data_IF_064462092307
#
_entry.id   IF_064462092307
#
_cell.length_a   1.000
_cell.length_b   1.000
_cell.length_c   1.000
_cell.angle_alpha   90.00
_cell.angle_beta   90.00
_cell.angle_gamma   90.00
#
_symmetry.space_group_name_H-M   'P 1'
#
loop_
_entity.id
_entity.type
_entity.pdbx_description
1 polymer ?
#
# COMPACT_ATOMS: atom_id res chain seq x y z
N UNK A 1 -7.71 -16.59 16.56
CA UNK A 1 -8.08 -14.84 16.28
C UNK A 1 -7.09 -14.38 15.44
N UNK A 2 -7.24 -14.62 13.86
CA UNK A 2 -6.17 -13.42 12.66
C UNK A 2 -6.44 -12.34 13.24
N UNK A 3 -5.53 -11.74 12.76
CA UNK A 3 -5.39 -10.34 13.76
C UNK A 3 -5.45 -9.43 12.03
N UNK A 4 -6.40 -8.84 12.28
CA UNK A 4 -6.93 -7.84 10.67
C UNK A 4 -6.02 -6.46 10.88
N UNK A 5 -4.83 -6.38 10.26
CA UNK A 5 -4.43 -5.27 10.01
C UNK A 5 -4.80 -4.32 9.57
N UNK A 6 -5.24 -3.21 9.94
CA UNK A 6 -5.98 -2.15 9.73
C UNK A 6 -5.19 -1.00 8.78
N UNK A 7 -5.06 -1.29 7.63
CA UNK A 7 -4.59 -0.31 6.81
C UNK A 7 -5.06 1.48 6.99
N UNK A 8 -4.02 2.45 6.82
CA UNK A 8 -4.81 3.67 6.28
C UNK A 8 -4.47 4.38 5.38
N UNK A 9 -4.68 5.06 4.59
CA UNK A 9 -4.64 5.81 3.82
C UNK A 9 -3.28 6.81 4.12
N UNK A 10 -1.82 7.12 3.79
CA UNK A 10 -1.52 8.09 4.18
C UNK A 10 -1.89 9.77 3.93
N UNK A 11 -2.46 9.63 2.71
CA UNK A 11 -2.58 11.01 2.32
C UNK A 11 -4.16 11.11 2.60
N UNK A 12 -5.32 10.88 3.15
CA UNK A 12 -6.39 11.03 3.40
C UNK A 12 -6.83 10.63 4.90
N UNK A 13 -6.34 9.88 5.61
CA UNK A 13 -6.52 9.11 6.45
C UNK A 13 -8.25 7.87 6.57
N UNK A 14 -8.64 7.66 5.39
CA UNK A 14 -9.17 6.45 5.40
C UNK A 14 -8.55 5.57 5.49
N UNK A 15 -9.68 4.66 6.07
CA UNK A 15 -9.26 2.88 6.55
C UNK A 15 -9.45 2.46 5.02
N UNK A 16 -8.14 1.65 4.67
CA UNK A 16 -8.02 1.07 3.43
C UNK A 16 -8.09 -0.59 3.84
N UNK A 17 -9.22 -0.95 3.83
CA UNK A 17 -10.37 -2.30 3.76
C UNK A 17 -9.68 -3.68 3.27
N UNK A 18 -9.25 -2.92 2.10
CA UNK A 18 -8.79 -3.71 1.29
C UNK A 18 -7.72 -3.88 0.29
N UNK A 19 -6.60 -4.23 0.31
CA UNK A 19 -5.06 -3.72 -0.61
C UNK A 19 -5.72 -4.16 -1.99
N UNK A 20 -4.97 -3.23 -2.92
CA UNK A 20 -5.48 -3.81 -4.17
C UNK A 20 -4.71 -5.10 -4.56
N UNK A 21 -5.39 -5.85 -5.63
CA UNK A 21 -4.86 -6.93 -5.64
C UNK A 21 -3.46 -7.03 -6.62
N UNK A 22 -2.99 -5.52 -7.05
CA UNK A 22 -1.66 -5.69 -8.04
C UNK A 22 -0.95 -5.26 -6.67
N UNK A 23 -0.58 -5.16 -5.38
CA UNK A 23 0.13 -4.59 -4.62
C UNK A 23 0.20 -6.15 -3.95
N UNK A 24 -0.75 -6.76 -3.38
CA UNK A 24 -0.54 -8.50 -3.33
C UNK A 24 0.67 -9.20 -4.36
N UNK A 25 0.46 -8.76 -5.65
CA UNK A 25 1.41 -9.63 -6.87
C UNK A 25 2.25 -8.79 -7.01
N UNK A 26 2.45 -7.91 -6.84
CA UNK A 26 3.66 -7.40 -7.01
C UNK A 26 4.76 -6.31 -6.05
N UNK A 27 5.18 -7.01 -5.35
CA UNK A 27 6.09 -6.66 -3.96
C UNK A 27 7.15 -6.77 -4.43
N UNK A 28 8.43 -5.63 -4.08
CA UNK A 28 9.70 -5.66 -3.69
C UNK A 28 10.02 -5.28 -2.31
N UNK A 29 11.77 -5.88 -2.34
CA UNK A 29 12.23 -5.59 -1.34
C UNK A 29 12.91 -4.15 -1.49
N UNK A 30 12.63 -2.94 -0.95
CA UNK A 30 13.79 -1.84 -1.74
C UNK A 30 14.82 -2.07 -0.68
N UNK A 31 16.08 -2.16 -0.89
CA UNK A 31 17.47 -2.39 0.01
C UNK A 31 17.81 -1.17 0.52
N UNK A 32 17.28 -0.32 -0.46
CA UNK A 32 18.02 1.32 0.20
C UNK A 32 17.19 1.68 1.40
N UNK A 33 15.87 1.27 1.13
CA UNK A 33 14.84 1.78 2.60
C UNK A 33 14.87 0.33 3.59
N UNK A 34 15.11 -0.64 3.28
CA UNK A 34 15.34 -2.18 3.76
C UNK A 34 13.69 -2.09 4.39
N UNK A 35 12.87 -1.97 3.42
CA UNK A 35 10.99 -2.23 3.67
C UNK A 35 10.86 -2.75 2.45
N UNK A 36 9.72 -3.34 2.45
CA UNK A 36 8.68 -3.75 1.62
C UNK A 36 7.91 -3.05 0.59
N UNK A 37 7.64 -2.53 -0.54
CA UNK A 37 6.95 -1.82 -0.87
C UNK A 37 6.50 -2.64 -2.27
N UNK A 38 4.77 -2.26 -2.23
CA UNK A 38 4.17 -2.88 -3.09
C UNK A 38 3.37 -1.94 -4.44
N UNK A 39 3.22 -2.63 -5.40
CA UNK A 39 2.66 -2.00 -6.44
C UNK A 39 1.51 -1.60 -6.72
N UNK A 40 0.99 0.07 -6.86
CA UNK A 40 -0.43 0.57 -6.23
C UNK A 40 -1.00 1.04 -7.30
N UNK A 41 -0.72 0.23 -8.81
CA UNK A 41 -0.88 1.16 -9.82
C UNK A 41 -0.46 2.23 -10.65
N UNK A 42 -0.29 2.29 -11.90
CA UNK A 42 0.17 3.46 -12.57
C UNK A 42 0.17 4.89 -11.83
N UNK A 43 -1.08 5.30 -11.45
CA UNK A 43 -0.73 6.53 -10.24
C UNK A 43 -0.22 6.71 -9.33
N UNK A 44 0.09 5.43 -8.74
CA UNK A 44 0.82 5.33 -7.16
C UNK A 44 2.12 5.18 -7.28
N UNK A 45 2.36 4.20 -8.11
CA UNK A 45 3.71 3.37 -8.45
C UNK A 45 3.99 2.50 -7.22
N UNK A 46 4.82 2.45 -6.68
CA UNK A 46 5.69 0.89 -5.86
C UNK A 46 5.75 2.39 -4.51
N UNK A 47 4.87 1.86 -3.18
CA UNK A 47 4.61 2.41 -2.32
C UNK A 47 5.06 1.43 -0.69
N UNK A 48 5.98 2.06 0.14
CA UNK A 48 5.87 1.44 1.13
C UNK A 48 4.60 1.41 2.09
N UNK A 49 4.34 -0.28 2.85
CA UNK A 49 2.86 -0.49 3.63
C UNK A 49 2.71 0.42 4.39
N UNK A 50 3.68 1.06 5.06
CA UNK A 50 3.22 2.19 6.00
C UNK A 50 3.37 3.73 5.38
N UNK A 51 2.97 3.71 3.80
CA UNK A 51 2.86 4.78 2.91
C UNK A 51 1.79 4.55 2.10
N UNK A 52 0.53 3.50 1.98
CA UNK A 52 -0.13 3.17 1.37
C UNK A 52 -1.18 3.82 1.28
N UNK A 53 -1.81 4.19 -0.07
CA UNK A 53 -2.67 5.23 -0.45
C UNK A 53 -4.12 4.91 -1.17
N UNK A 54 -5.16 4.69 -0.77
CA UNK A 54 -6.43 4.60 -1.13
C UNK A 54 -6.60 5.01 -2.89
N UNK A 55 -7.41 4.29 -3.10
CA UNK A 55 -7.78 4.69 -4.93
C UNK A 55 -8.22 6.38 -5.13
N UNK A 56 -8.78 6.73 -4.39
CA UNK A 56 -9.00 8.17 -4.09
C UNK A 56 -7.88 9.32 -3.93
N UNK A 57 -6.90 8.86 -3.91
CA UNK A 57 -5.32 8.96 -2.96
C UNK A 57 -4.16 9.12 -4.53
N UNK A 58 -4.26 7.70 -5.18
CA UNK A 58 -4.21 7.06 -6.19
C UNK A 58 -4.71 8.03 -7.37
N UNK A 59 -5.46 9.09 -7.48
CA UNK A 59 -6.10 9.53 -8.79
C UNK A 59 -5.50 10.81 -8.85
#
# INVERSE_FOLDING_TARGET
MEKMEIYKCSGCGKVIETLPQCCAQDMVFNEEKNEFECFMGEDCGYVSLSELKCDDCCK
#
